data_IF_363561113562
#
_entry.id   IF_363561113562
#
_cell.length_a   1.000
_cell.length_b   1.000
_cell.length_c   1.000
_cell.angle_alpha   90.00
_cell.angle_beta   90.00
_cell.angle_gamma   90.00
#
_symmetry.space_group_name_H-M   'P 1'
#
loop_
_entity.id
_entity.type
_entity.pdbx_description
1 polymer ?
#
# COMPACT_ATOMS: atom_id res chain seq x y z
N UNK A 1 -13.09 8.02 9.28
CA UNK A 1 -12.90 6.83 8.49
C UNK A 1 -12.56 7.81 7.08
N UNK A 2 -11.24 7.46 6.47
CA UNK A 2 -10.85 7.80 5.38
C UNK A 2 -11.50 7.50 4.37
N UNK A 3 -12.56 7.66 3.68
CA UNK A 3 -13.13 6.99 2.52
C UNK A 3 -12.68 6.26 1.37
N UNK A 4 -11.73 7.12 0.90
CA UNK A 4 -10.88 7.33 -0.21
C UNK A 4 -9.48 6.02 0.24
N UNK A 5 -9.40 5.76 1.82
CA UNK A 5 -7.92 5.39 1.61
C UNK A 5 -8.62 3.86 1.86
N UNK A 6 -10.03 3.81 2.54
CA UNK A 6 -11.30 2.20 2.61
C UNK A 6 -11.13 2.17 1.46
N UNK A 7 -11.38 3.18 0.24
CA UNK A 7 -11.84 2.47 -1.28
C UNK A 7 -10.31 1.55 -1.71
N UNK A 8 -9.12 2.49 -1.57
CA UNK A 8 -7.60 2.14 -1.82
C UNK A 8 -7.27 0.82 -1.63
N UNK A 9 -7.72 0.14 -0.35
CA UNK A 9 -7.37 -0.92 0.63
C UNK A 9 -8.64 -2.09 0.50
N UNK A 10 -10.15 -1.81 0.99
CA UNK A 10 -10.60 -2.60 1.21
C UNK A 10 -11.59 -2.83 0.28
N UNK A 11 -11.87 -1.45 -0.62
CA UNK A 11 -12.60 -1.54 -1.84
C UNK A 11 -12.54 -2.28 -3.01
N UNK A 12 -11.20 -2.61 -3.47
CA UNK A 12 -10.93 -2.61 -4.67
C UNK A 12 -10.22 -4.01 -4.69
N UNK A 13 -9.30 -4.73 -5.73
CA UNK A 13 -9.17 -6.31 -6.22
C UNK A 13 -7.85 -5.99 -5.81
N UNK A 14 -7.26 -4.61 -5.95
CA UNK A 14 -4.89 -4.50 -5.03
C UNK A 14 -5.16 -3.91 -4.19
N UNK A 15 -6.02 -3.99 -3.09
CA UNK A 15 -6.30 -3.53 -1.84
C UNK A 15 -5.00 -3.89 -0.90
N UNK A 16 -5.21 -5.47 -1.05
CA UNK A 16 -3.96 -6.48 -0.49
C UNK A 16 -2.86 -6.19 -0.50
N UNK A 17 -2.53 -5.87 -1.91
CA UNK A 17 -1.07 -5.56 -2.06
C UNK A 17 -0.69 -4.28 -1.98
N UNK A 18 -1.56 -3.60 -2.20
CA UNK A 18 -1.30 -1.66 -1.44
C UNK A 18 -0.98 -1.78 -0.18
N UNK A 19 -2.04 -2.43 0.62
CA UNK A 19 -1.73 -2.41 2.09
C UNK A 19 -0.25 -2.89 2.72
N UNK A 20 0.05 -4.30 1.64
CA UNK A 20 1.78 -4.20 1.71
C UNK A 20 2.76 -3.77 1.60
N UNK A 21 2.11 -2.72 0.62
CA UNK A 21 3.18 -1.51 -0.05
C UNK A 21 3.28 -0.66 1.24
N UNK A 22 2.25 -0.71 1.87
CA UNK A 22 1.87 0.60 2.39
C UNK A 22 2.54 0.10 4.29
N UNK A 23 2.47 -0.88 4.52
CA UNK A 23 3.61 -1.54 5.77
C UNK A 23 4.85 -1.77 5.48
N UNK A 24 4.97 -2.09 4.04
CA UNK A 24 6.84 -1.80 4.05
C UNK A 24 7.17 -0.54 3.75
N UNK A 25 6.32 0.36 3.40
CA UNK A 25 7.08 1.65 3.34
C UNK A 25 7.02 2.56 4.91
N UNK A 26 6.18 2.18 5.85
CA UNK A 26 6.09 2.65 7.06
C UNK A 26 7.29 2.27 7.91
N UNK A 27 8.41 0.99 7.65
CA UNK A 27 9.53 1.13 8.05
C UNK A 27 10.94 1.75 7.84
N UNK A 28 10.83 1.77 6.12
CA UNK A 28 11.50 2.87 5.58
C UNK A 28 11.01 3.22 3.96
N UNK A 29 11.71 4.28 3.77
CA UNK A 29 11.59 4.38 2.13
C UNK A 29 12.60 3.66 1.36
N UNK A 30 11.47 3.30 0.01
CA UNK A 30 11.99 1.99 -0.87
C UNK A 30 12.09 2.30 -2.47
N UNK A 31 12.88 1.75 -3.02
CA UNK A 31 12.33 1.85 -4.81
C UNK A 31 11.67 1.08 -5.07
N UNK A 32 11.21 1.29 -5.84
CA UNK A 32 9.78 0.06 -6.25
C UNK A 32 10.12 -1.12 -6.66
N UNK A 33 11.99 -1.49 -7.22
CA UNK A 33 12.54 -2.53 -7.31
C UNK A 33 12.23 -3.35 -5.97
N UNK A 34 13.17 -2.63 -4.90
CA UNK A 34 13.49 -3.16 -3.51
C UNK A 34 12.02 -3.94 -2.85
N UNK A 35 10.56 -2.78 -3.34
CA UNK A 35 9.32 -3.59 -2.86
C UNK A 35 9.25 -4.88 -3.60
N UNK A 36 9.09 -4.69 -4.78
CA UNK A 36 8.61 -5.95 -5.75
C UNK A 36 9.33 -7.18 -5.34
N UNK A 37 10.83 -7.39 -5.39
CA UNK A 37 11.25 -8.00 -4.36
C UNK A 37 10.95 -8.85 -3.24
N UNK A 38 10.81 -7.71 -2.73
CA UNK A 38 10.43 -8.30 -0.84
C UNK A 38 9.25 -8.81 -0.95
N UNK A 39 8.26 -8.41 -1.57
CA UNK A 39 6.50 -9.01 -1.43
C UNK A 39 6.67 -10.11 -2.30
N UNK A 40 7.52 -9.84 -3.86
CA UNK A 40 7.06 -11.63 -4.44
C UNK A 40 6.11 -10.83 -5.65
N UNK A 41 6.29 -9.30 -5.59
CA UNK A 41 5.20 -9.53 -6.81
C UNK A 41 6.07 -8.40 -8.05
N UNK A 42 5.51 -8.48 -9.15
CA UNK A 42 5.74 -7.86 -10.16
C UNK A 42 6.51 -6.51 -10.26
N UNK A 43 7.35 -5.97 -10.94
CA UNK A 43 7.50 -4.86 -10.85
C UNK A 43 6.65 -3.61 -11.54
N UNK A 44 6.29 -4.31 -12.73
CA UNK A 44 4.87 -3.34 -12.51
C UNK A 44 3.56 -2.87 -12.24
N UNK A 45 3.49 -4.02 -11.46
CA UNK A 45 2.34 -3.93 -10.76
C UNK A 45 2.36 -3.31 -9.94
N UNK A 46 4.05 -3.49 -8.92
CA UNK A 46 4.07 -2.79 -7.64
C UNK A 46 4.32 -1.24 -7.94
N UNK A 47 5.01 -0.90 -9.47
CA UNK A 47 4.70 0.31 -10.17
C UNK A 47 3.33 1.12 -10.36
N UNK A 48 2.39 0.27 -10.78
CA UNK A 48 1.17 0.43 -10.53
C UNK A 48 0.78 1.04 -9.46
N UNK A 49 0.87 0.28 -8.55
CA UNK A 49 -0.12 0.70 -7.00
C UNK A 49 0.45 1.79 -6.68
N UNK A 50 2.04 1.87 -7.02
CA UNK A 50 2.81 3.31 -6.11
C UNK A 50 2.23 4.32 -6.87
N UNK A 51 2.12 4.48 -8.45
CA UNK A 51 1.39 5.21 -8.86
C UNK A 51 -0.10 6.07 -8.52
N UNK A 52 -0.89 4.57 -8.11
CA UNK A 52 -2.60 4.72 -7.60
C UNK A 52 -1.94 5.51 -6.05
N UNK A 53 -1.25 5.01 -5.27
CA UNK A 53 -1.30 5.89 -3.77
C UNK A 53 -0.15 6.74 -3.57
N UNK A 54 -0.30 7.17 -4.55
CA UNK A 54 1.07 8.74 -4.93
C UNK A 54 -0.28 9.51 -5.28
N UNK A 55 -1.06 9.29 -6.37
CA UNK A 55 -1.95 9.89 -7.00
C UNK A 55 -3.29 10.49 -5.68
N UNK A 56 -3.17 9.58 -4.94
CA UNK A 56 -3.95 9.55 -3.57
C UNK A 56 -3.30 10.14 -2.06
N UNK A 57 -2.39 10.81 -2.20
CA UNK A 57 -1.13 11.16 -1.30
C UNK A 57 -1.28 10.20 -0.10
N UNK A 58 -1.02 9.50 -0.25
CA UNK A 58 -0.72 8.13 0.61
C UNK A 58 0.69 8.25 0.48
N UNK A 59 1.27 7.95 -0.84
CA UNK A 59 3.03 7.95 -0.72
C UNK A 59 3.75 8.72 -1.28
N UNK A 60 4.81 9.44 -1.11
CA UNK A 60 5.22 10.10 -2.03
C UNK A 60 6.73 9.76 -2.79
N UNK A 61 7.15 10.37 -3.59
CA UNK A 61 8.29 10.28 -4.51
C UNK A 61 9.44 11.40 -4.63
N UNK A 62 10.55 10.58 -4.10
CA UNK A 62 12.08 11.70 -4.35
C UNK A 62 13.00 11.07 -5.29
N UNK A 63 13.84 12.27 -5.97
CA UNK A 63 15.20 11.91 -6.77
C UNK A 63 14.41 11.69 -8.24
N UNK A 64 14.86 11.11 -9.18
CA UNK A 64 14.31 10.96 -10.75
C UNK A 64 12.80 10.38 -10.86
N UNK A 65 11.77 11.14 -11.40
CA UNK A 65 10.47 10.71 -11.61
C UNK A 65 10.19 9.39 -11.91
N UNK A 66 10.98 8.88 -12.65
CA UNK A 66 11.36 7.54 -13.60
C UNK A 66 12.36 6.65 -13.24
N UNK A 67 12.15 5.54 -13.04
CA UNK A 67 13.55 5.03 -12.90
C UNK A 67 13.50 4.59 -11.74
N UNK A 68 15.24 3.45 -11.71
CA UNK A 68 15.71 3.03 -10.46
C UNK A 68 15.83 3.47 -9.20
N UNK A 69 16.37 5.14 -9.26
CA UNK A 69 16.09 5.67 -8.30
C UNK A 69 15.66 6.31 -7.80
N UNK A 70 14.49 6.24 -8.21
CA UNK A 70 13.28 6.45 -7.73
C UNK A 70 12.97 6.18 -6.21
N UNK A 71 12.75 7.32 -5.03
CA UNK A 71 12.76 6.44 -3.31
C UNK A 71 11.37 6.91 -3.17
N UNK A 72 10.47 5.84 -2.87
CA UNK A 72 9.14 6.02 -2.26
C UNK A 72 9.07 6.11 -0.78
N UNK A 73 8.34 6.92 -0.07
CA UNK A 73 7.97 7.10 1.25
C UNK A 73 6.64 7.23 1.51
N UNK A 74 5.69 6.90 3.02
CA UNK A 74 4.66 7.17 3.32
C UNK A 74 4.11 9.17 3.38
N UNK A 75 3.68 9.49 2.95
CA UNK A 75 3.38 10.75 3.12
C UNK A 75 3.05 11.01 4.29
N UNK A 76 3.85 12.41 5.08
CA UNK A 76 3.50 13.19 6.66
C UNK A 76 1.94 12.68 6.56
N UNK A 77 1.23 13.78 5.81
CA UNK A 77 -0.18 12.88 6.37
C UNK A 77 -0.51 11.75 6.55
N UNK A 78 -0.07 10.67 5.63
CA UNK A 78 -0.55 9.33 6.18
C UNK A 78 0.52 8.85 7.22
N UNK A 79 1.56 9.04 7.50
CA UNK A 79 2.44 8.79 8.70
C UNK A 79 1.36 9.44 10.33
N UNK A 80 1.03 10.63 10.03
CA UNK A 80 0.47 11.38 11.17
C UNK A 80 -1.07 10.70 11.27
N UNK A 81 -1.54 9.95 10.90
CA UNK A 81 -2.74 9.36 10.78
C UNK A 81 -3.04 8.29 10.27
N UNK A 82 -1.74 7.48 10.89
CA UNK A 82 -1.80 5.80 10.67
C UNK A 82 -2.82 5.26 11.02
N UNK A 83 -3.11 5.34 12.30
CA UNK A 83 -4.24 4.84 12.61
C UNK A 83 -5.56 4.76 11.74
N UNK A 84 -5.84 5.19 11.29
CA UNK A 84 -6.89 5.39 10.14
C UNK A 84 -6.52 4.75 9.55
N UNK A 85 -5.38 4.20 8.25
CA UNK A 85 -5.24 2.99 8.03
C UNK A 85 -4.66 1.56 8.96
N UNK A 86 -4.51 1.62 10.06
CA UNK A 86 -4.90 0.28 11.22
C UNK A 86 -6.13 -0.37 11.47
N UNK A 87 -7.24 1.12 11.36
CA UNK A 87 -8.78 0.66 11.40
C UNK A 87 -8.96 -0.07 10.30
N UNK A 88 -9.05 0.47 9.13
CA UNK A 88 -9.44 -0.22 7.93
C UNK A 88 -8.48 -1.86 7.57
N UNK A 89 -7.33 -1.73 8.30
CA UNK A 89 -6.15 -2.68 7.54
C UNK A 89 -7.01 -4.09 8.73
N UNK A 90 -7.44 -3.76 10.11
CA UNK A 90 -8.26 -4.58 10.73
C UNK A 90 -9.79 -4.66 10.48
N UNK A 91 -10.47 -3.69 9.94
CA UNK A 91 -11.79 -4.96 9.99
C UNK A 91 -11.46 -5.20 8.12
N UNK A 92 -10.86 -5.07 7.80
CA UNK A 92 -10.58 -5.53 6.22
C UNK A 92 -10.00 -6.91 6.19
N UNK A 93 -8.96 -7.32 7.01
CA UNK A 93 -8.97 -8.63 7.51
C UNK A 93 -9.55 -9.31 8.07
N UNK A 94 -10.83 -8.59 8.77
CA UNK A 94 -11.63 -9.40 9.71
C UNK A 94 -12.69 -9.84 8.87
N UNK A 95 -13.21 -9.38 7.49
CA UNK A 95 -13.60 -9.87 6.42
C UNK A 95 -13.16 -11.18 5.85
N UNK A 96 -12.25 -10.78 5.54
CA UNK A 96 -11.28 -12.17 4.96
C UNK A 96 -11.33 -13.10 5.85
N UNK A 97 -11.17 -12.86 7.09
CA UNK A 97 -10.79 -14.20 8.41
C UNK A 97 -12.53 -14.62 8.25
N UNK A 98 -13.81 -13.79 8.05
CA UNK A 98 -14.65 -14.32 8.38
C UNK A 98 -15.21 -15.23 7.28
N UNK A 99 -14.54 -15.24 5.75
CA UNK A 99 -15.34 -15.99 5.45
C UNK A 99 -14.93 -17.03 5.21
N UNK A 100 -16.19 -17.81 5.01
CA UNK A 100 -16.26 -19.49 5.03
C UNK A 100 -14.67 -20.02 4.44
N UNK A 101 -13.83 -20.87 5.02
CA UNK A 101 -12.39 -21.60 4.29
C UNK A 101 -13.00 -22.31 3.25
N UNK A 102 -12.69 -22.37 1.62
CA UNK A 102 -12.70 -22.86 1.40
C UNK A 102 -11.86 -24.53 1.42
N UNK A 103 -11.29 -24.15 2.58
CA UNK A 103 -10.37 -25.58 2.96
C UNK A 103 -10.71 -25.75 4.75
N UNK A 104 -11.90 -26.79 4.85
CA UNK A 104 -12.34 -26.99 6.31
C UNK A 104 -11.49 -27.19 7.51
#
# INVERSE_FOLDING_TARGET
MNKRLWHLIAGTRGGVNRAKIIWYLRERPSNANAIAGHLGLDYKTVRHHLDVLRANDVVMSTGADNGYATMYSLTPRLQTHFEEFLEIWTRFRGKLDSRPSPNP
#
